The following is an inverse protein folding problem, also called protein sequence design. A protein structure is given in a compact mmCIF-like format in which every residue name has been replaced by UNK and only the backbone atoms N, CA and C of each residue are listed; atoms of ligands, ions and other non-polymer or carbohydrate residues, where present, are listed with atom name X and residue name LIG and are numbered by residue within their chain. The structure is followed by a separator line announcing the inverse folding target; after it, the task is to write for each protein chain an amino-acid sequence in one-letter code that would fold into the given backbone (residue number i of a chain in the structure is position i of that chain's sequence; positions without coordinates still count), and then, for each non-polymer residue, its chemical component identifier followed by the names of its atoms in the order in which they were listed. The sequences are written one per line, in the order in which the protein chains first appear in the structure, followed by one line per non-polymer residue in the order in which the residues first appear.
data_IF_769784138244
#
_entry.id   IF_769784138244
#
_cell.length_a   1.000
_cell.length_b   1.000
_cell.length_c   1.000
_cell.angle_alpha   90.00
_cell.angle_beta   90.00
_cell.angle_gamma   90.00
#
_symmetry.space_group_name_H-M   'P 1'
#
loop_
_entity.id
_entity.type
_entity.pdbx_description
1 polymer ?
#
# COMPACT_ATOMS: atom_id res chain seq x y z
N UNK A 1 -54.03 -45.64 3.91
CA UNK A 1 -54.21 -44.41 5.15
C UNK A 1 -53.39 -43.87 4.79
N UNK A 2 -54.00 -42.52 5.00
CA UNK A 2 -53.32 -41.07 4.50
C UNK A 2 -52.55 -40.50 5.25
N UNK A 3 -51.49 -40.10 6.18
CA UNK A 3 -51.17 -39.69 6.72
C UNK A 3 -50.15 -37.76 5.97
N UNK A 4 -50.91 -36.94 6.53
CA UNK A 4 -50.34 -35.71 6.11
C UNK A 4 -49.15 -34.81 6.50
N UNK A 5 -48.21 -34.60 6.19
CA UNK A 5 -47.07 -33.72 6.80
C UNK A 5 -47.38 -31.97 6.54
N UNK A 6 -47.90 -31.62 7.66
CA UNK A 6 -47.86 -30.29 7.50
C UNK A 6 -46.64 -29.38 8.16
N UNK A 7 -46.25 -28.03 6.88
CA UNK A 7 -44.95 -27.94 7.43
C UNK A 7 -45.05 -26.27 8.23
N UNK A 8 -44.44 -26.11 9.31
CA UNK A 8 -44.10 -25.33 10.77
C UNK A 8 -43.93 -23.59 9.74
N UNK A 9 -44.32 -22.89 10.30
CA UNK A 9 -44.39 -21.64 9.31
C UNK A 9 -43.36 -20.51 10.77
N UNK A 10 -42.76 -20.04 9.71
CA UNK A 10 -41.47 -19.08 10.52
C UNK A 10 -42.35 -18.20 11.42
N UNK A 11 -41.79 -17.91 13.00
CA UNK A 11 -42.07 -16.48 13.54
C UNK A 11 -41.85 -15.58 12.71
N UNK A 12 -42.80 -14.15 13.27
CA UNK A 12 -42.25 -13.04 13.03
C UNK A 12 -40.94 -12.35 13.67
N UNK A 13 -39.76 -12.31 13.34
CA UNK A 13 -39.02 -11.29 14.12
C UNK A 13 -39.32 -10.10 14.84
N UNK A 14 -39.46 -9.87 16.35
CA UNK A 14 -39.65 -8.50 17.15
C UNK A 14 -38.67 -7.25 16.62
N UNK A 15 -39.84 -6.53 16.18
CA UNK A 15 -38.74 -5.19 15.13
C UNK A 15 -38.60 -4.04 16.60
N UNK A 16 -39.64 -4.45 17.70
CA UNK A 16 -39.56 -3.35 18.71
C UNK A 16 -38.42 -2.61 19.47
N UNK A 17 -37.30 -3.78 19.31
CA UNK A 17 -36.22 -3.57 19.84
C UNK A 17 -35.46 -2.57 19.14
N UNK A 18 -35.46 -2.49 17.88
CA UNK A 18 -34.92 -1.41 17.28
C UNK A 18 -35.32 -0.02 17.27
N UNK A 19 -36.52 -0.15 16.89
CA UNK A 19 -36.98 1.54 16.94
C UNK A 19 -36.46 1.74 18.55
N UNK A 20 -36.78 0.85 19.83
CA UNK A 20 -36.69 1.95 20.79
C UNK A 20 -35.16 2.27 20.89
N UNK A 21 -34.08 1.74 20.24
CA UNK A 21 -32.51 2.07 20.53
C UNK A 21 -32.47 3.45 19.56
N UNK A 22 -33.21 3.06 18.59
CA UNK A 22 -33.28 4.63 17.34
C UNK A 22 -33.70 5.76 18.45
N UNK A 23 -34.72 5.57 18.82
CA UNK A 23 -35.66 6.90 19.29
C UNK A 23 -34.74 7.20 20.31
N UNK A 24 -34.11 6.39 21.34
CA UNK A 24 -33.08 6.84 22.48
C UNK A 24 -31.67 7.57 21.72
N UNK A 25 -31.20 7.05 20.44
CA UNK A 25 -30.60 8.14 19.77
C UNK A 25 -30.42 8.82 19.38
N UNK A 26 -32.02 9.27 19.04
CA UNK A 26 -32.51 10.52 18.05
C UNK A 26 -32.36 11.43 19.60
N UNK A 27 -33.10 10.97 21.19
CA UNK A 27 -33.30 12.11 21.86
C UNK A 27 -32.13 12.49 22.58
N UNK A 28 -31.03 11.52 22.64
CA UNK A 28 -29.50 11.65 23.15
C UNK A 28 -29.09 12.87 22.13
N UNK A 29 -29.16 12.67 20.95
CA UNK A 29 -28.71 13.84 20.02
C UNK A 29 -28.95 14.80 19.70
N UNK A 30 -30.69 15.33 19.97
CA UNK A 30 -31.17 16.25 19.91
C UNK A 30 -31.12 17.34 21.72
N UNK A 31 -31.14 16.32 22.18
CA UNK A 31 -30.46 16.70 23.83
C UNK A 31 -29.10 17.79 23.76
N UNK A 32 -27.93 16.80 23.28
CA UNK A 32 -26.96 16.98 23.06
C UNK A 32 -26.45 18.17 21.55
N UNK A 33 -27.11 18.49 20.36
CA UNK A 33 -26.80 19.17 19.72
C UNK A 33 -27.63 20.62 20.61
N UNK A 34 -28.73 20.78 20.65
CA UNK A 34 -29.18 21.83 21.65
C UNK A 34 -28.40 22.27 22.85
N UNK A 35 -27.21 21.41 23.28
CA UNK A 35 -26.47 22.38 24.27
C UNK A 35 -24.78 22.42 23.96
N UNK A 36 -24.90 22.35 22.31
CA UNK A 36 -23.28 22.54 21.89
C UNK A 36 -23.47 23.45 20.98
N UNK A 37 -24.94 23.93 20.48
CA UNK A 37 -25.08 24.87 19.51
C UNK A 37 -25.24 26.30 20.41
N UNK A 38 -24.58 27.48 20.05
CA UNK A 38 -25.06 28.46 20.59
C UNK A 38 -26.29 28.83 20.38
N UNK A 39 -27.19 29.95 20.45
CA UNK A 39 -28.84 30.27 20.26
C UNK A 39 -28.81 31.10 19.08
N UNK A 40 -29.13 31.08 18.07
CA UNK A 40 -29.06 32.19 17.16
C UNK A 40 -29.37 33.65 17.25
N UNK A 41 -28.73 34.52 16.98
CA UNK A 41 -28.43 35.97 17.59
C UNK A 41 -29.21 36.74 17.05
N UNK A 42 -30.50 36.54 18.15
CA UNK A 42 -31.93 37.27 17.61
C UNK A 42 -31.82 39.08 18.14
N UNK A 43 -31.02 39.88 17.29
CA UNK A 43 -30.57 40.90 17.56
C UNK A 43 -30.20 42.27 16.19
N UNK A 44 -31.07 41.68 15.28
CA UNK A 44 -31.24 42.16 14.43
C UNK A 44 -32.57 43.14 14.26
N UNK A 45 -32.44 44.28 14.44
CA UNK A 45 -34.10 44.92 14.31
C UNK A 45 -33.65 46.18 13.44
N UNK A 46 -34.76 46.19 12.53
CA UNK A 46 -34.18 47.06 11.49
C UNK A 46 -34.44 48.95 11.87
N UNK A 47 -33.97 49.20 10.51
CA UNK A 47 -34.08 50.65 10.75
C UNK A 47 -33.44 51.31 9.26
N UNK A 48 -34.01 51.58 8.75
CA UNK A 48 -34.07 51.84 7.12
C UNK A 48 -33.82 53.54 6.44
N UNK A 49 -32.63 53.34 5.80
CA UNK A 49 -32.50 54.49 4.55
C UNK A 49 -32.09 54.29 3.59
N UNK A 50 -31.82 54.84 2.27
CA UNK A 50 -31.78 54.70 1.22
C UNK A 50 -30.41 55.29 0.24
N UNK A 51 -29.80 55.09 -0.76
CA UNK A 51 -28.40 55.34 -0.82
C UNK A 51 -28.18 56.64 -1.64
N UNK A 52 -27.07 56.78 -2.46
CA UNK A 52 -25.67 57.25 -2.41
C UNK A 52 -25.58 58.57 -2.94
N UNK A 53 -24.95 59.19 -2.05
CA UNK A 53 -24.56 60.98 -2.51
C UNK A 53 -23.31 61.24 -2.29
N UNK A 54 -22.42 61.13 -3.44
CA UNK A 54 -20.93 62.02 -3.38
C UNK A 54 -20.72 63.45 -2.75
N UNK A 55 -19.64 63.40 -2.04
CA UNK A 55 -18.72 64.28 -2.05
C UNK A 55 -17.31 63.93 -2.21
N UNK A 56 -16.63 64.80 -3.03
CA UNK A 56 -14.97 64.75 -2.93
C UNK A 56 -14.70 66.05 -2.26
N UNK A 57 -12.86 66.07 -1.82
CA UNK A 57 -12.01 66.98 -1.72
C UNK A 57 -11.17 65.85 -1.75
N UNK A 58 -9.71 65.73 -2.45
CA UNK A 58 -9.09 66.71 -3.43
C UNK A 58 -8.04 66.92 -2.19
N UNK A 59 -6.54 66.14 -2.55
CA UNK A 59 -5.49 66.70 -2.43
C UNK A 59 -4.52 65.30 -2.95
N UNK A 60 -3.81 65.15 -4.17
CA UNK A 60 -2.72 65.94 -5.05
C UNK A 60 -1.74 66.27 -4.29
N UNK A 61 -0.12 66.07 -4.47
CA UNK A 61 0.46 65.77 -5.85
C UNK A 61 1.45 64.35 -5.90
N UNK A 62 1.58 63.97 -7.23
CA UNK A 62 2.54 62.87 -7.40
C UNK A 62 3.53 63.87 -8.40
N UNK A 63 5.23 63.54 -7.77
CA UNK A 63 5.72 63.25 -8.57
C UNK A 63 7.11 62.29 -8.85
N UNK A 64 7.13 61.78 -10.12
CA UNK A 64 7.97 60.31 -10.28
C UNK A 64 9.68 60.58 -10.48
N UNK A 65 10.79 59.36 -10.35
CA UNK A 65 11.03 59.20 -11.22
C UNK A 65 12.46 57.94 -10.84
N UNK A 66 11.99 56.62 -11.49
CA UNK A 66 13.34 55.67 -11.80
C UNK A 66 14.07 56.50 -12.76
N UNK A 67 15.40 56.54 -13.48
CA UNK A 67 16.08 54.76 -13.59
C UNK A 67 17.59 55.02 -13.65
N UNK A 68 17.98 53.97 -13.45
CA UNK A 68 19.21 53.54 -14.60
C UNK A 68 20.54 53.42 -13.80
N UNK A 69 20.84 51.79 -12.78
CA UNK A 69 22.40 51.39 -13.97
C UNK A 69 23.47 51.25 -13.41
N UNK A 70 24.25 50.26 -13.58
CA UNK A 70 25.90 49.66 -13.34
C UNK A 70 26.86 50.38 -12.18
N UNK A 71 27.25 49.03 -11.92
CA UNK A 71 28.67 49.00 -10.98
C UNK A 71 28.78 47.46 -10.44
N UNK A 72 29.56 46.74 -10.81
CA UNK A 72 29.73 45.56 -10.46
C UNK A 72 30.80 45.32 -9.32
N UNK A 73 32.15 44.19 -9.33
CA UNK A 73 32.19 43.86 -7.96
C UNK A 73 33.55 43.70 -7.14
N UNK A 74 33.55 43.73 -5.94
CA UNK A 74 34.86 42.57 -5.55
C UNK A 74 35.09 42.63 -4.36
N UNK A 75 35.20 41.27 -3.34
CA UNK A 75 35.93 41.04 -2.24
C UNK A 75 36.02 41.48 -1.22
N UNK A 76 35.95 41.08 0.17
CA UNK A 76 36.55 40.17 0.43
C UNK A 76 36.30 39.58 2.22
N UNK A 77 36.17 38.27 2.83
CA UNK A 77 36.70 37.68 3.95
C UNK A 77 36.60 38.23 5.49
N UNK A 78 36.25 37.52 5.70
CA UNK A 78 35.78 37.33 7.11
C UNK A 78 37.78 37.41 8.05
N UNK A 79 37.81 37.19 9.22
CA UNK A 79 37.44 37.63 10.61
C UNK A 79 37.83 37.54 11.82
N UNK A 80 36.76 37.37 13.22
CA UNK A 80 37.42 37.17 14.19
C UNK A 80 38.28 37.98 15.39
N UNK A 81 37.84 38.29 16.32
CA UNK A 81 38.19 37.96 17.85
C UNK A 81 39.59 39.24 18.24
N UNK A 82 39.09 38.98 19.68
CA UNK A 82 40.24 39.46 21.09
C UNK A 82 39.87 41.21 20.85
N UNK A 83 39.89 41.34 22.48
CA UNK A 83 40.41 41.57 23.57
C UNK A 83 39.94 42.22 24.46
N UNK A 84 40.05 41.69 26.04
CA UNK A 84 40.05 42.63 27.40
C UNK A 84 39.91 44.35 27.28
N UNK A 85 38.89 44.59 28.09
CA UNK A 85 39.11 44.63 29.38
C UNK A 85 39.85 46.15 30.14
N UNK A 86 38.76 46.86 30.72
CA UNK A 86 39.65 48.25 31.62
C UNK A 86 38.49 48.62 32.96
N UNK A 87 38.98 48.78 33.89
CA UNK A 87 38.65 49.37 35.01
C UNK A 87 39.05 50.86 35.56
N UNK A 88 37.56 51.09 36.66
CA UNK A 88 37.76 51.85 37.45
C UNK A 88 37.49 53.24 37.29
N UNK A 89 36.98 54.07 38.13
CA UNK A 89 36.56 55.41 38.05
C UNK A 89 35.26 56.04 39.08
N UNK A 90 35.71 55.97 40.35
CA UNK A 90 34.78 56.34 41.58
C UNK A 90 34.62 57.95 41.44
N UNK A 91 33.78 58.44 41.98
CA UNK A 91 33.06 59.52 43.04
C UNK A 91 31.41 59.30 43.90
N UNK A 92 31.55 59.15 44.85
CA UNK A 92 29.99 59.60 45.63
C UNK A 92 30.51 60.83 46.59
N UNK A 93 29.30 62.00 46.97
CA UNK A 93 28.46 62.50 47.97
C UNK A 93 27.02 62.33 47.73
N UNK A 94 26.06 63.15 48.78
CA UNK A 94 26.04 62.84 50.34
C UNK A 94 24.77 61.90 50.79
N UNK A 95 24.71 62.16 51.82
CA UNK A 95 23.31 61.86 53.09
C UNK A 95 22.50 63.51 53.21
N UNK A 96 21.29 62.85 53.40
CA UNK A 96 20.49 62.30 54.28
C UNK A 96 18.75 62.49 54.02
N UNK A 97 18.08 62.45 54.97
CA UNK A 97 18.45 61.04 56.59
C UNK A 97 17.32 60.18 56.08
N UNK A 98 17.52 58.72 57.18
CA UNK A 98 16.49 57.72 57.31
C UNK A 98 15.42 58.05 58.51
N UNK A 99 14.16 58.08 57.87
CA UNK A 99 13.01 57.76 59.14
C UNK A 99 12.75 56.68 59.16
N UNK A 100 13.08 56.18 60.68
CA UNK A 100 13.09 54.90 61.39
C UNK A 100 11.56 54.93 61.51
N UNK A 101 10.48 54.56 61.08
CA UNK A 101 9.19 53.85 61.44
C UNK A 101 8.96 52.72 62.36
N UNK A 102 8.30 52.68 63.17
CA UNK A 102 8.61 51.50 64.06
C UNK A 102 7.95 50.20 63.53
N UNK A 103 8.61 48.76 63.48
CA UNK A 103 7.87 47.76 63.09
C UNK A 103 6.68 47.61 63.50
N UNK A 104 5.80 47.77 62.16
CA UNK A 104 4.16 47.44 62.15
C UNK A 104 4.45 45.92 62.68
N UNK A 105 3.24 45.30 63.33
CA UNK A 105 3.25 44.56 64.01
C UNK A 105 3.21 43.17 62.75
N UNK A 106 3.72 42.38 63.20
CA UNK A 106 3.32 41.17 61.86
C UNK A 106 1.67 40.69 62.41
N UNK A 107 0.77 40.66 61.35
CA UNK A 107 -0.66 40.45 61.64
C UNK A 107 -0.50 38.84 61.67
N UNK A 108 -1.01 38.43 63.24
CA UNK A 108 -0.72 37.14 63.84
C UNK A 108 -1.70 36.64 62.75
N UNK A 109 -1.69 35.26 62.09
CA UNK A 109 -2.21 34.71 61.30
C UNK A 109 -3.55 33.90 62.00
N UNK A 110 -4.12 34.65 62.35
CA UNK A 110 -5.38 33.98 63.33
C UNK A 110 -6.24 33.25 62.24
N UNK A 111 -5.93 32.21 61.86
CA UNK A 111 -6.97 31.52 61.19
C UNK A 111 -8.56 31.44 62.47
N UNK A 112 -8.79 32.53 62.48
CA UNK A 112 -10.37 32.47 62.44
C UNK A 112 -11.19 31.71 61.50
N UNK A 113 -12.31 30.69 62.13
CA UNK A 113 -13.01 29.48 61.41
C UNK A 113 -13.79 31.01 60.42
N UNK A 114 -14.01 32.06 60.69
CA UNK A 114 -14.64 32.15 59.99
C UNK A 114 -14.57 33.31 58.83
N UNK A 115 -12.80 33.68 58.84
CA UNK A 115 -12.26 33.77 57.25
C UNK A 115 -12.37 32.72 56.28
N UNK A 116 -12.12 31.18 57.00
CA UNK A 116 -11.93 30.38 55.96
C UNK A 116 -13.54 30.19 55.63
N UNK A 117 -14.30 30.37 56.01
CA UNK A 117 -15.61 29.58 55.50
C UNK A 117 -16.25 31.04 54.87
N UNK A 118 -15.82 32.00 54.76
CA UNK A 118 -16.21 33.05 53.77
C UNK A 118 -15.28 33.04 52.83
N UNK A 119 -13.80 32.84 52.90
CA UNK A 119 -13.58 32.85 51.50
C UNK A 119 -13.96 31.14 50.71
N UNK A 120 -14.32 30.10 51.67
CA UNK A 120 -14.88 29.39 51.17
C UNK A 120 -16.44 29.21 49.72
N UNK A 121 -17.42 30.13 50.99
CA UNK A 121 -18.44 31.00 50.54
C UNK A 121 -18.38 31.60 49.02
N UNK A 122 -17.18 32.58 48.90
CA UNK A 122 -17.13 32.85 47.84
C UNK A 122 -16.18 32.29 46.99
N UNK A 123 -15.51 31.43 47.02
CA UNK A 123 -15.05 30.04 45.73
C UNK A 123 -16.23 29.21 45.59
N UNK A 124 -17.96 28.82 46.68
CA UNK A 124 -18.93 28.68 46.04
C UNK A 124 -19.56 29.30 45.35
N UNK A 125 -19.96 30.47 45.30
CA UNK A 125 -20.84 32.03 45.05
C UNK A 125 -20.21 32.27 43.71
N UNK A 126 -18.75 32.22 43.28
CA UNK A 126 -18.45 32.37 41.96
C UNK A 126 -19.21 31.59 40.78
N UNK A 127 -19.60 32.58 40.44
CA UNK A 127 -20.86 32.25 39.03
C UNK A 127 -20.08 31.64 38.28
N UNK A 128 -18.63 32.42 38.10
CA UNK A 128 -17.73 31.56 37.04
C UNK A 128 -16.73 30.35 37.20
N UNK A 129 -17.08 29.97 38.27
CA UNK A 129 -16.51 28.41 38.79
C UNK A 129 -17.58 27.79 38.91
N UNK A 130 -19.08 27.82 39.21
CA UNK A 130 -19.94 26.62 38.97
C UNK A 130 -20.18 26.83 37.78
N UNK A 131 -20.07 27.60 36.79
CA UNK A 131 -20.81 27.43 35.41
C UNK A 131 -19.21 26.76 34.59
N UNK A 132 -17.88 26.95 34.88
CA UNK A 132 -17.03 26.01 34.47
C UNK A 132 -17.45 24.78 34.87
N UNK A 133 -17.49 24.15 36.01
CA UNK A 133 -17.68 23.23 36.99
C UNK A 133 -18.83 22.63 36.15
N UNK A 134 -19.74 22.85 35.66
CA UNK A 134 -21.15 22.31 35.82
C UNK A 134 -20.69 21.99 33.57
N UNK A 135 -19.94 22.74 33.01
CA UNK A 135 -19.89 22.51 31.85
C UNK A 135 -18.83 21.43 32.16
N UNK A 136 -17.94 21.20 32.59
CA UNK A 136 -16.81 20.09 32.38
C UNK A 136 -17.41 18.87 33.15
N UNK A 137 -18.29 18.73 33.76
CA UNK A 137 -19.24 17.54 34.21
C UNK A 137 -20.66 17.48 32.84
N UNK A 138 -20.92 18.57 32.64
CA UNK A 138 -22.10 18.36 30.86
C UNK A 138 -21.30 17.50 30.06
N UNK A 139 -20.04 17.90 29.61
CA UNK A 139 -19.23 17.62 28.74
C UNK A 139 -18.40 16.06 28.83
N UNK A 140 -18.41 15.65 29.82
CA UNK A 140 -18.20 13.92 30.45
C UNK A 140 -19.55 13.54 30.51
N UNK A 141 -20.49 13.78 30.93
CA UNK A 141 -21.71 13.30 30.51
C UNK A 141 -22.05 12.85 29.49
N UNK A 142 -22.30 13.75 28.60
CA UNK A 142 -22.52 13.81 27.02
C UNK A 142 -21.31 12.46 26.23
N UNK A 143 -20.56 13.12 27.01
CA UNK A 143 -19.26 12.05 26.07
C UNK A 143 -19.00 10.60 26.14
N UNK A 144 -19.76 10.14 27.87
CA UNK A 144 -19.45 8.89 28.50
C UNK A 144 -20.90 8.58 27.37
N UNK A 145 -22.12 9.24 27.40
CA UNK A 145 -23.57 8.75 26.75
C UNK A 145 -23.45 8.30 25.18
N UNK A 146 -23.11 9.37 24.58
CA UNK A 146 -22.08 9.20 23.40
C UNK A 146 -21.31 7.93 23.35
N UNK A 147 -20.60 7.57 23.82
CA UNK A 147 -19.30 6.49 23.29
C UNK A 147 -20.43 5.41 23.77
N UNK A 148 -20.65 5.16 25.53
CA UNK A 148 -21.60 3.87 25.30
C UNK A 148 -22.85 3.74 24.12
N UNK A 149 -23.45 4.82 23.45
CA UNK A 149 -24.35 4.82 22.48
C UNK A 149 -23.71 3.73 21.11
N UNK A 150 -22.62 4.66 21.11
CA UNK A 150 -21.93 3.91 19.44
C UNK A 150 -21.16 2.81 19.97
N UNK A 151 -20.49 2.30 21.07
CA UNK A 151 -20.05 1.12 21.46
C UNK A 151 -21.81 -0.20 21.71
N UNK A 152 -22.58 0.23 22.36
CA UNK A 152 -23.80 -0.23 21.90
C UNK A 152 -24.60 -1.04 20.53
N UNK A 153 -24.65 0.26 19.70
CA UNK A 153 -24.60 0.13 18.59
C UNK A 153 -23.40 -0.98 17.78
N UNK A 154 -22.55 -0.59 17.98
CA UNK A 154 -21.32 -1.22 17.26
C UNK A 154 -21.33 -2.54 17.87
N UNK A 155 -21.66 -2.81 18.85
CA UNK A 155 -21.96 -4.54 19.62
C UNK A 155 -23.00 -4.90 19.26
N UNK A 156 -24.39 -4.50 18.63
CA UNK A 156 -25.47 -4.96 18.07
C UNK A 156 -25.06 -5.57 16.65
N UNK A 157 -24.27 -4.34 16.18
CA UNK A 157 -23.91 -4.84 14.13
C UNK A 157 -22.62 -5.49 13.98
N UNK A 158 -21.77 -5.96 15.11
CA UNK A 158 -20.64 -6.78 14.43
C UNK A 158 -21.03 -7.91 15.37
N UNK A 159 -22.02 -8.32 15.92
CA UNK A 159 -22.43 -9.83 16.33
C UNK A 159 -22.77 -10.49 15.47
N UNK A 160 -23.37 -10.01 13.95
CA UNK A 160 -23.69 -10.68 13.20
C UNK A 160 -22.35 -10.77 11.51
N UNK A 161 -21.07 -10.17 12.00
CA UNK A 161 -20.40 -9.81 10.71
C UNK A 161 -19.28 -10.17 11.35
N UNK A 162 -18.68 -10.29 12.21
CA UNK A 162 -16.67 -10.25 12.71
C UNK A 162 -16.74 -11.26 13.48
N UNK A 163 -15.84 -11.96 13.75
CA UNK A 163 -15.03 -12.95 14.24
C UNK A 163 -14.75 -12.76 15.19
N UNK A 164 -15.40 -12.99 16.65
CA UNK A 164 -14.62 -13.16 17.87
C UNK A 164 -13.77 -11.79 18.82
N UNK A 165 -12.80 -12.45 18.12
CA UNK A 165 -11.76 -12.06 18.07
C UNK A 165 -10.97 -10.54 17.60
N UNK A 166 -11.64 -9.98 16.25
CA UNK A 166 -11.49 -8.86 15.49
C UNK A 166 -12.34 -8.40 16.42
N UNK A 167 -13.55 -8.65 16.82
CA UNK A 167 -14.58 -7.40 17.72
C UNK A 167 -14.21 -7.17 18.94
N UNK A 168 -13.59 -8.10 19.71
CA UNK A 168 -12.97 -7.95 21.08
C UNK A 168 -12.15 -6.01 20.74
N UNK A 169 -11.03 -6.65 19.81
CA UNK A 169 -9.87 -5.52 19.46
C UNK A 169 -10.69 -4.47 19.31
N UNK A 170 -11.24 -3.89 17.85
CA UNK A 170 -12.44 -3.14 17.58
C UNK A 170 -12.58 -2.40 18.59
N UNK A 171 -13.58 -3.07 19.57
CA UNK A 171 -14.56 -2.18 20.22
C UNK A 171 -13.22 -1.66 21.60
N UNK A 172 -12.15 -2.11 21.87
CA UNK A 172 -11.54 -1.92 22.78
C UNK A 172 -10.35 -0.67 22.62
N UNK A 173 -9.95 -0.65 21.18
CA UNK A 173 -9.48 0.48 19.95
C UNK A 173 -10.78 1.57 20.31
N UNK A 174 -11.73 1.55 20.30
CA UNK A 174 -12.99 2.75 20.42
C UNK A 174 -13.16 3.06 21.71
N UNK A 175 -13.26 1.90 22.50
CA UNK A 175 -13.50 2.73 23.73
C UNK A 175 -12.45 3.53 24.40
N UNK A 176 -10.95 3.52 23.92
CA UNK A 176 -9.56 4.19 24.08
C UNK A 176 -9.71 5.62 23.47
N UNK A 177 -10.13 5.35 22.32
CA UNK A 177 -10.16 6.71 21.43
C UNK A 177 -11.19 7.56 21.82
N UNK A 178 -12.28 6.76 22.13
CA UNK A 178 -13.29 7.52 23.07
C UNK A 178 -12.88 7.82 24.38
N UNK A 179 -12.99 7.59 24.88
CA UNK A 179 -12.36 8.12 26.25
C UNK A 179 -10.99 9.17 26.06
N UNK A 180 -10.22 9.24 25.16
CA UNK A 180 -9.04 10.03 25.08
C UNK A 180 -9.48 11.44 24.42
N UNK A 181 -10.81 11.33 23.55
CA UNK A 181 -11.74 12.42 23.60
C UNK A 181 -12.60 13.30 24.48
N UNK A 182 -12.79 12.09 24.99
CA UNK A 182 -13.94 12.91 26.50
C UNK A 182 -12.60 13.71 27.16
N UNK A 183 -11.45 13.40 27.47
CA UNK A 183 -10.14 13.66 28.26
C UNK A 183 -9.90 14.74 27.83
N UNK A 184 -9.75 14.75 26.44
CA UNK A 184 -9.36 16.41 25.67
C UNK A 184 -10.02 17.58 25.65
N UNK A 185 -11.17 17.00 25.59
CA UNK A 185 -12.70 17.79 25.33
C UNK A 185 -12.96 18.44 26.92
N UNK A 186 -12.68 17.28 28.40
CA UNK A 186 -12.89 18.20 29.63
C UNK A 186 -11.80 19.03 29.77
N UNK A 187 -10.23 18.64 29.94
CA UNK A 187 -9.27 19.86 29.88
C UNK A 187 -9.64 20.94 29.06
N UNK A 188 -10.05 20.83 27.95
CA UNK A 188 -10.58 21.95 26.85
C UNK A 188 -11.79 22.81 27.53
N UNK A 189 -12.86 22.08 28.39
CA UNK A 189 -13.95 22.43 29.07
C UNK A 189 -13.65 23.27 30.68
N UNK A 190 -12.24 23.37 30.81
CA UNK A 190 -11.53 23.24 31.74
C UNK A 190 -10.73 24.11 31.77
N UNK A 191 -10.50 24.50 30.70
CA UNK A 191 -9.48 26.00 29.80
C UNK A 191 -7.71 25.77 30.26
N UNK A 192 -7.87 24.49 30.56
CA UNK A 192 -6.49 24.19 30.40
C UNK A 192 -5.54 24.55 29.41
N UNK A 193 -4.29 24.83 29.37
CA UNK A 193 -3.80 24.70 28.19
C UNK A 193 -3.31 23.61 27.98
N UNK A 194 -3.62 23.13 26.90
CA UNK A 194 -3.49 21.49 26.22
C UNK A 194 -2.39 21.67 25.72
N UNK A 195 -1.57 22.74 24.76
CA UNK A 195 -0.86 22.78 23.62
C UNK A 195 0.68 21.77 23.80
N UNK A 196 0.88 21.23 24.99
CA UNK A 196 2.34 20.46 25.30
C UNK A 196 1.56 19.04 25.24
N UNK A 197 0.34 18.67 25.85
CA UNK A 197 -0.19 17.80 25.60
C UNK A 197 -0.32 17.19 23.92
N UNK A 198 -1.11 18.12 23.34
CA UNK A 198 -1.45 17.90 21.72
C UNK A 198 -0.05 17.86 21.15
N UNK A 199 1.24 18.47 21.58
CA UNK A 199 2.05 18.19 20.52
C UNK A 199 2.76 17.02 20.83
N UNK A 200 2.88 16.91 21.88
CA UNK A 200 3.56 14.88 22.66
C UNK A 200 2.49 14.31 21.38
N UNK A 201 1.21 14.46 21.85
CA UNK A 201 0.20 13.64 21.32
C UNK A 201 0.19 13.52 19.51
N UNK A 202 0.72 14.64 19.04
CA UNK A 202 0.78 14.90 17.81
C UNK A 202 2.17 14.13 16.88
N UNK A 203 3.04 13.89 17.61
CA UNK A 203 4.41 13.10 17.71
C UNK A 203 4.22 11.93 17.51
N UNK A 204 3.49 11.10 18.43
CA UNK A 204 3.09 10.11 18.84
C UNK A 204 2.19 9.59 17.65
N UNK A 205 1.30 10.61 16.78
CA UNK A 205 0.33 10.14 15.90
C UNK A 205 0.92 10.02 14.70
N UNK A 206 1.87 11.07 14.58
CA UNK A 206 2.66 10.89 13.30
C UNK A 206 3.06 9.48 13.00
N UNK A 207 4.19 8.86 14.72
CA UNK A 207 4.42 7.57 14.62
C UNK A 207 3.66 6.58 14.38
N UNK A 208 2.83 6.33 15.05
CA UNK A 208 1.77 5.90 14.86
C UNK A 208 1.07 5.64 13.24
N UNK A 209 0.85 6.63 12.83
CA UNK A 209 0.74 6.59 11.29
C UNK A 209 1.72 6.26 10.14
N UNK A 210 2.73 6.25 10.54
CA UNK A 210 4.22 5.69 9.80
C UNK A 210 3.99 3.83 10.33
N UNK A 211 3.83 3.97 11.38
CA UNK A 211 3.51 2.64 11.50
C UNK A 211 2.16 1.42 10.79
N UNK A 212 1.63 2.49 10.75
CA UNK A 212 0.36 1.82 10.04
C UNK A 212 0.11 1.68 8.48
N UNK A 213 0.92 2.73 7.96
CA UNK A 213 0.91 3.20 6.54
C UNK A 213 0.81 1.90 5.64
N UNK A 214 1.27 1.26 5.56
CA UNK A 214 1.41 -0.25 4.74
C UNK A 214 -0.16 -0.50 4.63
N UNK A 215 -0.82 -0.72 6.29
CA UNK A 215 -2.19 -1.82 6.17
C UNK A 215 -2.80 -0.41 5.77
N UNK A 216 -3.02 1.05 5.70
CA UNK A 216 -3.62 1.88 4.81
C UNK A 216 -3.69 1.62 3.73
N UNK A 217 -2.46 1.68 2.81
CA UNK A 217 -1.88 1.52 1.88
C UNK A 217 -2.81 0.49 1.09
N UNK A 218 -2.42 -0.53 1.74
CA UNK A 218 -3.26 -1.64 0.99
C UNK A 218 -5.00 -2.09 1.31
N UNK A 219 -5.44 -1.01 2.31
CA UNK A 219 -6.63 -1.38 2.39
C UNK A 219 -7.38 0.17 1.55
N UNK A 220 -6.97 1.37 1.09
CA UNK A 220 -7.07 2.16 0.07
C UNK A 220 -6.93 1.14 -1.78
N UNK A 221 -6.09 0.45 -1.71
CA UNK A 221 -5.31 -0.18 -3.02
C UNK A 221 -6.33 -1.03 -2.99
N UNK A 222 -7.19 -1.89 -1.97
CA UNK A 222 -8.32 -3.10 -1.96
C UNK A 222 -9.66 -2.65 -2.17
N UNK A 223 -9.94 -0.92 -2.04
CA UNK A 223 -11.23 -0.55 -2.80
C UNK A 223 -10.65 0.13 -3.98
N UNK A 224 -9.74 0.94 -4.18
CA UNK A 224 -9.62 1.15 -5.60
C UNK A 224 -9.92 -0.05 -6.74
N UNK A 225 -9.10 -1.21 -6.52
CA UNK A 225 -8.93 -2.65 -7.43
C UNK A 225 -10.63 -2.80 -7.24
N UNK A 226 -11.47 -2.81 -6.27
CA UNK A 226 -12.50 -3.12 -6.33
C UNK A 226 -13.74 -2.20 -7.20
N UNK A 227 -13.42 -1.01 -7.11
CA UNK A 227 -14.31 -0.04 -7.66
C UNK A 227 -14.17 0.12 -8.98
N UNK A 228 -12.98 -0.18 -9.46
CA UNK A 228 -12.50 -0.38 -11.25
C UNK A 228 -12.70 -1.10 -11.63
N UNK A 229 -12.65 -2.54 -11.48
CA UNK A 229 -13.22 -3.91 -11.40
C UNK A 229 -12.46 -4.53 -12.92
N UNK A 230 -10.98 -4.22 -12.44
CA UNK A 230 -9.74 -4.71 -13.06
C UNK A 230 -10.01 -5.74 -13.38
N UNK A 231 -10.32 -6.57 -12.58
CA UNK A 231 -10.35 -8.39 -12.70
C UNK A 231 -12.01 -8.29 -11.70
N UNK A 232 -11.78 -9.97 -11.36
CA UNK A 232 -13.21 -10.59 -10.71
C UNK A 232 -12.36 -12.02 -10.45
N UNK A 233 -13.32 -12.32 -9.16
CA UNK A 233 -12.90 -13.42 -8.84
C UNK A 233 -13.24 -14.53 -10.06
N UNK A 234 -12.18 -16.23 -10.45
CA UNK A 234 -12.61 -16.32 -11.50
C UNK A 234 -11.68 -16.18 -12.39
N UNK A 235 -11.10 -15.27 -12.68
CA UNK A 235 -9.70 -14.77 -13.63
C UNK A 235 -8.76 -15.06 -13.45
N UNK A 236 -8.36 -15.23 -14.59
CA UNK A 236 -6.84 -16.22 -14.49
C UNK A 236 -5.58 -14.74 -14.64
N UNK A 237 -4.81 -14.51 -13.52
CA UNK A 237 -3.91 -13.17 -13.49
C UNK A 237 -2.41 -13.93 -14.34
N UNK A 238 -1.67 -13.08 -14.33
CA UNK A 238 -0.27 -13.15 -14.28
C UNK A 238 0.54 -11.61 -13.79
N UNK A 239 0.93 -11.66 -12.79
CA UNK A 239 1.66 -10.65 -11.57
C UNK A 239 3.19 -11.22 -11.91
N UNK A 240 3.65 -10.55 -12.29
CA UNK A 240 5.16 -10.92 -11.72
C UNK A 240 5.51 -12.10 -11.89
N UNK A 241 5.09 -12.87 -12.98
CA UNK A 241 5.35 -14.12 -13.30
C UNK A 241 4.73 -15.43 -11.83
N UNK A 242 3.94 -14.67 -11.18
CA UNK A 242 2.72 -15.82 -10.68
C UNK A 242 1.40 -15.73 -11.92
N UNK A 243 1.38 -16.69 -11.47
CA UNK A 243 0.10 -17.03 -12.67
C UNK A 243 -0.96 -18.05 -11.73
N UNK A 244 -1.88 -17.35 -11.93
CA UNK A 244 -3.08 -18.02 -10.81
C UNK A 244 -4.41 -17.54 -10.99
N UNK A 245 -5.76 -18.42 -10.57
CA UNK A 245 -7.12 -17.91 -10.82
C UNK A 245 -7.21 -17.72 -9.70
N UNK A 246 -7.75 -15.75 -9.88
CA UNK A 246 -8.01 -15.02 -8.77
C UNK A 246 -9.12 -16.22 -7.61
N UNK A 247 -9.14 -16.52 -6.58
CA UNK A 247 -9.73 -17.15 -5.39
C UNK A 247 -10.50 -16.18 -5.12
N UNK A 248 -10.22 -15.55 -3.61
CA UNK A 248 -11.10 -14.38 -3.22
C UNK A 248 -10.24 -12.76 -3.13
N UNK A 249 -10.84 -11.94 -3.33
CA UNK A 249 -10.50 -10.27 -3.40
C UNK A 249 -10.01 -10.06 -1.34
N UNK A 250 -9.77 -10.13 -0.50
CA UNK A 250 -10.07 -9.61 0.52
C UNK A 250 -9.84 -8.06 0.61
N UNK A 251 -9.85 -7.05 2.08
CA UNK A 251 -10.09 -5.85 1.69
C UNK A 251 -8.00 -5.43 1.87
N UNK A 252 -7.06 -5.99 2.47
CA UNK A 252 -5.58 -5.98 2.34
C UNK A 252 -5.10 -7.21 1.32
N UNK A 253 -5.60 -8.01 0.84
CA UNK A 253 -4.91 -8.95 -0.35
C UNK A 253 -5.28 -10.04 -1.22
N UNK A 254 -4.83 -10.02 -2.42
CA UNK A 254 -5.45 -11.19 -3.08
C UNK A 254 -5.11 -12.21 -3.01
N UNK A 255 -6.30 -13.41 -3.01
CA UNK A 255 -5.51 -14.45 -3.15
C UNK A 255 -5.35 -15.50 -4.08
N UNK A 256 -4.64 -15.63 -4.95
CA UNK A 256 -4.44 -16.52 -5.94
C UNK A 256 -4.45 -18.00 -5.84
N UNK A 257 -5.08 -18.97 -6.87
CA UNK A 257 -5.06 -20.15 -6.63
C UNK A 257 -3.64 -20.96 -7.98
N UNK A 258 -2.73 -21.02 -7.92
CA UNK A 258 -1.84 -21.14 -8.70
C UNK A 258 -2.51 -22.79 -9.46
N UNK A 259 -2.12 -22.95 -10.85
CA UNK A 259 -2.71 -24.52 -11.23
C UNK A 259 -1.82 -25.81 -10.50
N UNK A 260 -0.69 -25.44 -10.42
CA UNK A 260 -0.15 -26.49 -9.04
C UNK A 260 -0.94 -26.78 -7.87
N UNK A 261 -2.37 -26.20 -7.68
CA UNK A 261 -2.89 -26.09 -6.22
C UNK A 261 -2.14 -25.14 -5.11
N UNK A 262 -0.91 -24.56 -5.47
CA UNK A 262 -0.05 -23.48 -4.57
C UNK A 262 -1.20 -22.70 -4.32
N UNK A 263 -1.70 -22.07 -2.74
CA UNK A 263 -2.00 -20.39 -2.37
C UNK A 263 -0.78 -19.57 -2.27
N UNK A 264 -1.03 -18.40 -3.13
CA UNK A 264 -0.54 -17.46 -3.16
C UNK A 264 -0.91 -16.03 -2.77
N UNK A 265 -0.47 -15.55 -1.71
CA UNK A 265 -1.10 -14.60 -1.21
C UNK A 265 -0.49 -12.99 -1.65
N UNK A 266 -0.96 -12.04 -2.43
CA UNK A 266 -0.21 -10.78 -2.94
C UNK A 266 -0.89 -9.70 -2.33
N UNK A 267 -0.47 -8.53 -1.86
CA UNK A 267 -0.78 -7.38 -1.22
C UNK A 267 -1.56 -6.81 -2.17
N UNK A 268 -2.46 -6.01 -1.96
CA UNK A 268 -3.31 -5.04 -2.43
C UNK A 268 -2.28 -3.86 -3.17
N UNK A 269 -1.74 -3.44 -2.51
CA UNK A 269 -0.99 -2.29 -3.09
C UNK A 269 0.31 -2.80 -3.95
N UNK A 270 0.79 -3.93 -3.90
CA UNK A 270 1.56 -4.63 -4.91
C UNK A 270 1.17 -4.51 -6.51
N UNK A 271 -0.40 -5.12 -6.27
CA UNK A 271 -1.50 -4.93 -7.38
C UNK A 271 -1.40 -4.06 -8.30
N UNK A 272 -1.43 -2.56 -7.61
CA UNK A 272 -1.60 -1.42 -8.21
C UNK A 272 -0.60 -0.70 -8.65
N UNK A 273 0.36 -1.22 -8.14
CA UNK A 273 2.03 -0.50 -8.52
C UNK A 273 2.67 -1.40 -10.03
N UNK A 274 2.67 -3.29 -9.78
CA UNK A 274 2.53 -3.62 -10.67
C UNK A 274 1.66 -3.76 -12.23
N UNK A 275 2.72 -4.46 -12.94
CA UNK A 275 1.87 -5.03 -14.44
C UNK A 275 0.76 -6.04 -14.09
N UNK A 276 -0.31 -5.96 -14.08
CA UNK A 276 -1.69 -6.89 -14.22
C UNK A 276 -1.37 -7.36 -15.44
N UNK A 277 -1.44 -8.74 -16.00
CA UNK A 277 -1.81 -9.29 -17.02
C UNK A 277 -2.56 -10.39 -16.80
N UNK A 278 -4.16 -9.74 -17.31
CA UNK A 278 -5.31 -10.91 -17.28
C UNK A 278 -5.52 -11.64 -18.42
N UNK A 279 -5.60 -12.84 -18.10
CA UNK A 279 -5.31 -13.81 -19.08
C UNK A 279 -7.09 -14.23 -19.69
N UNK A 280 -7.91 -13.78 -18.69
CA UNK A 280 -9.46 -14.28 -18.84
C UNK A 280 -10.43 -13.38 -19.81
N UNK A 281 -9.71 -11.95 -19.59
CA UNK A 281 -10.68 -10.40 -19.58
C UNK A 281 -11.49 -10.96 -21.44
N UNK A 282 -11.13 -11.13 -22.13
CA UNK A 282 -11.25 -11.72 -23.08
C UNK A 282 -11.39 -13.14 -23.55
N UNK A 283 -12.17 -13.34 -24.48
CA UNK A 283 -12.65 -14.59 -24.59
C UNK A 283 -11.70 -15.43 -26.07
N UNK A 284 -11.39 -14.73 -27.00
CA UNK A 284 -10.28 -14.95 -27.94
C UNK A 284 -8.75 -14.55 -27.47
N UNK A 285 -8.24 -15.26 -27.97
CA UNK A 285 -6.72 -15.03 -27.59
C UNK A 285 -5.92 -15.29 -28.79
N UNK A 286 -4.44 -14.33 -28.65
CA UNK A 286 -3.32 -15.28 -29.49
C UNK A 286 -2.80 -16.23 -29.09
N UNK A 287 -2.32 -17.84 -29.81
CA UNK A 287 -1.48 -18.45 -29.47
C UNK A 287 0.12 -18.06 -30.47
N UNK A 288 1.39 -17.86 -29.93
CA UNK A 288 2.44 -17.67 -31.27
C UNK A 288 3.15 -19.05 -31.18
N UNK A 289 3.94 -19.47 -32.05
CA UNK A 289 4.23 -20.76 -32.56
C UNK A 289 5.43 -20.03 -33.32
N UNK A 290 6.72 -20.43 -32.69
CA UNK A 290 8.23 -20.23 -33.32
C UNK A 290 8.89 -21.19 -33.58
N UNK A 291 8.97 -21.57 -35.34
CA UNK A 291 9.70 -22.97 -35.28
C UNK A 291 10.76 -22.89 -36.28
N UNK A 292 12.01 -23.35 -35.78
CA UNK A 292 13.32 -23.25 -36.85
C UNK A 292 13.62 -24.45 -37.71
N UNK A 293 13.47 -23.80 -39.33
CA UNK A 293 13.85 -25.10 -40.60
C UNK A 293 15.21 -24.53 -40.81
N UNK A 294 15.80 -25.43 -41.39
CA UNK A 294 17.21 -24.99 -41.69
C UNK A 294 17.19 -24.46 -43.22
N UNK A 295 18.50 -23.60 -44.09
CA UNK A 295 18.22 -23.34 -44.53
C UNK A 295 17.92 -23.33 -46.16
N UNK A 296 18.02 -24.62 -46.36
CA UNK A 296 17.46 -25.63 -47.65
C UNK A 296 15.96 -25.41 -47.69
N UNK A 297 15.33 -24.81 -46.85
CA UNK A 297 14.26 -25.43 -47.01
C UNK A 297 13.08 -24.50 -47.94
N UNK A 298 12.44 -25.10 -48.79
CA UNK A 298 11.59 -23.97 -49.17
C UNK A 298 10.81 -23.19 -47.96
N UNK A 299 10.20 -22.34 -48.07
CA UNK A 299 9.81 -21.25 -46.83
C UNK A 299 8.44 -20.89 -47.63
N UNK A 300 7.71 -21.53 -49.11
CA UNK A 300 6.62 -21.39 -49.13
C UNK A 300 5.99 -22.66 -49.12
N UNK A 301 6.37 -23.95 -48.85
CA UNK A 301 6.40 -24.50 -48.68
C UNK A 301 6.22 -24.94 -47.36
N UNK A 302 7.11 -24.52 -46.54
CA UNK A 302 7.02 -24.21 -44.74
C UNK A 302 5.55 -23.90 -44.43
N UNK A 303 5.53 -22.72 -45.13
CA UNK A 303 4.01 -21.27 -44.97
C UNK A 303 2.44 -22.29 -45.17
N UNK A 304 2.78 -22.70 -46.38
CA UNK A 304 1.57 -23.78 -46.84
C UNK A 304 0.94 -24.88 -45.65
N UNK A 305 2.28 -25.56 -45.61
CA UNK A 305 2.15 -26.88 -44.36
C UNK A 305 1.48 -26.12 -43.02
N UNK A 306 2.05 -24.94 -42.49
CA UNK A 306 1.47 -24.42 -41.34
C UNK A 306 0.48 -24.07 -41.69
N UNK A 307 -0.32 -23.46 -42.34
CA UNK A 307 -1.46 -22.66 -42.60
C UNK A 307 -2.49 -23.69 -42.32
N UNK A 308 -2.36 -24.85 -43.48
CA UNK A 308 -3.13 -25.61 -43.67
C UNK A 308 -3.14 -27.00 -42.40
N UNK A 309 -2.33 -26.96 -41.25
CA UNK A 309 -2.19 -27.04 -39.90
C UNK A 309 -3.72 -26.31 -39.20
N UNK A 310 -3.35 -25.53 -39.40
CA UNK A 310 -3.94 -24.34 -38.71
C UNK A 310 -5.72 -24.60 -38.99
N UNK A 311 -5.61 -24.51 -40.22
CA UNK A 311 -7.43 -24.41 -40.82
C UNK A 311 -7.93 -25.91 -40.35
N UNK A 312 -7.24 -27.11 -40.34
CA UNK A 312 -7.29 -28.50 -39.97
C UNK A 312 -7.74 -28.45 -38.52
N UNK A 313 -7.08 -27.78 -37.47
CA UNK A 313 -7.66 -27.83 -36.21
C UNK A 313 -8.49 -27.32 -35.72
N UNK A 314 -9.84 -28.02 -34.87
CA UNK A 314 -10.97 -27.77 -34.45
C UNK A 314 -10.86 -26.59 -33.84
N UNK A 315 -9.88 -26.09 -32.82
CA UNK A 315 -9.89 -25.15 -31.73
C UNK A 315 -9.07 -23.80 -32.44
N UNK A 316 -8.99 -23.97 -33.77
CA UNK A 316 -8.54 -22.34 -33.88
C UNK A 316 -9.38 -21.64 -34.56
N UNK A 317 -9.95 -20.69 -34.49
CA UNK A 317 -10.53 -19.37 -35.42
C UNK A 317 -10.42 -19.40 -36.52
N UNK A 318 -10.83 -19.76 -37.83
CA UNK A 318 -10.71 -19.22 -39.04
C UNK A 318 -11.07 -17.21 -39.08
N UNK A 319 -11.33 -17.02 -38.34
CA UNK A 319 -11.74 -15.29 -37.74
C UNK A 319 -11.51 -14.75 -36.63
N UNK A 320 -10.60 -14.17 -36.40
CA UNK A 320 -9.52 -13.85 -36.95
C UNK A 320 -8.51 -14.51 -37.46
N UNK A 321 -8.38 -14.63 -38.94
CA UNK A 321 -7.06 -15.23 -39.59
C UNK A 321 -5.70 -15.60 -38.86
N UNK A 322 -4.95 -17.11 -39.24
CA UNK A 322 -4.17 -17.69 -38.37
C UNK A 322 -2.45 -16.28 -39.25
N UNK A 323 -1.79 -15.69 -38.92
CA UNK A 323 -1.08 -14.83 -39.01
C UNK A 323 0.46 -15.37 -39.31
N UNK A 324 0.73 -15.50 -40.53
CA UNK A 324 2.45 -16.37 -40.96
C UNK A 324 3.28 -15.01 -40.83
N UNK A 325 4.85 -15.13 -40.41
CA UNK A 325 5.93 -14.17 -40.74
C UNK A 325 6.85 -15.14 -40.50
N UNK A 326 7.89 -14.87 -41.45
CA UNK A 326 9.47 -14.94 -41.40
C UNK A 326 9.89 -14.07 -39.70
N UNK A 327 10.41 -14.55 -38.83
CA UNK A 327 10.76 -14.05 -38.23
C UNK A 327 11.87 -13.85 -37.75
N UNK A 328 12.79 -14.73 -38.01
CA UNK A 328 14.53 -14.10 -38.48
C UNK A 328 15.21 -14.92 -39.16
N UNK A 329 16.27 -14.36 -39.11
CA UNK A 329 17.55 -15.45 -39.66
C UNK A 329 18.22 -15.66 -39.03
N UNK A 330 18.70 -17.44 -38.21
CA UNK A 330 19.67 -17.22 -36.89
C UNK A 330 20.54 -18.16 -37.56
N UNK A 331 21.32 -18.61 -36.50
CA UNK A 331 22.76 -19.78 -36.73
C UNK A 331 22.37 -20.35 -36.83
N UNK A 332 21.58 -21.12 -36.68
CA UNK A 332 20.71 -22.70 -36.56
C UNK A 332 20.21 -22.67 -37.51
N UNK A 333 19.14 -21.67 -38.28
CA UNK A 333 18.15 -21.94 -39.20
C UNK A 333 17.40 -20.51 -39.29
N UNK A 334 16.23 -20.74 -40.05
CA UNK A 334 15.39 -19.71 -40.17
C UNK A 334 13.91 -19.76 -39.67
N UNK A 335 13.95 -18.75 -38.50
CA UNK A 335 12.89 -18.44 -38.27
C UNK A 335 11.46 -18.66 -38.26
N UNK A 336 10.12 -19.68 -38.14
CA UNK A 336 8.65 -19.06 -38.84
C UNK A 336 8.11 -18.98 -37.66
N UNK A 337 7.03 -17.74 -37.44
CA UNK A 337 6.12 -17.66 -36.44
C UNK A 337 4.48 -17.71 -37.29
N UNK A 338 4.12 -18.69 -36.70
CA UNK A 338 2.57 -19.02 -36.92
C UNK A 338 1.97 -18.29 -35.69
N UNK A 339 1.01 -17.54 -35.69
CA UNK A 339 0.04 -16.80 -34.52
C UNK A 339 -1.46 -17.12 -35.22
N UNK A 340 -1.41 -18.36 -34.20
CA UNK A 340 -3.19 -18.63 -34.20
C UNK A 340 -4.65 -18.09 -33.38
N UNK A 341 -5.50 -17.73 -33.58
CA UNK A 341 -6.35 -17.29 -32.34
C UNK A 341 -7.08 -18.51 -32.05
N UNK A 342 -7.78 -18.68 -30.90
CA UNK A 342 -8.19 -19.63 -30.33
C UNK A 342 -9.02 -19.37 -29.00
N UNK A 343 -10.58 -20.26 -29.05
CA UNK A 343 -10.75 -19.36 -27.68
C UNK A 343 -10.17 -20.44 -25.98
N UNK A 344 -10.53 -19.15 -25.01
CA UNK A 344 -9.69 -19.21 -24.29
C UNK A 344 -9.71 -20.22 -23.63
N UNK A 345 -10.83 -21.09 -23.40
CA UNK A 345 -11.38 -22.90 -23.01
C UNK A 345 -10.79 -23.61 -23.83
N UNK A 346 -10.11 -23.31 -24.52
CA UNK A 346 -9.80 -24.47 -25.69
C UNK A 346 -7.67 -24.20 -25.04
N UNK A 347 -7.42 -23.76 -24.53
CA UNK A 347 -6.02 -23.61 -24.29
C UNK A 347 -4.80 -24.71 -24.27
N UNK A 348 -5.22 -25.62 -23.66
CA UNK A 348 -4.75 -26.77 -23.98
C UNK A 348 -4.57 -27.96 -25.32
N UNK A 349 -6.03 -28.20 -25.33
CA UNK A 349 -6.21 -28.35 -26.81
C UNK A 349 -5.61 -28.12 -27.59
N UNK A 350 -5.13 -26.45 -28.33
CA UNK A 350 -5.00 -25.81 -28.93
C UNK A 350 -3.03 -26.00 -28.90
N UNK A 351 -2.72 -25.32 -27.66
CA UNK A 351 -1.68 -25.54 -27.42
C UNK A 351 -0.92 -26.82 -28.12
N UNK A 352 -1.23 -28.12 -27.21
CA UNK A 352 -0.63 -29.45 -27.50
C UNK A 352 -1.04 -30.25 -28.83
N UNK A 353 -2.37 -29.66 -29.69
CA UNK A 353 -2.52 -30.02 -30.46
C UNK A 353 -1.79 -29.47 -32.03
N UNK A 354 -1.34 -28.21 -31.82
CA UNK A 354 -0.90 -27.26 -32.71
C UNK A 354 0.83 -28.05 -33.01
N UNK A 355 1.10 -28.32 -31.67
CA UNK A 355 2.31 -28.89 -31.85
C UNK A 355 2.45 -30.35 -32.35
N UNK A 356 1.26 -30.87 -32.03
CA UNK A 356 1.58 -32.32 -33.04
C UNK A 356 1.18 -32.12 -34.42
N UNK A 357 0.28 -31.32 -34.99
CA UNK A 357 -0.21 -31.02 -36.09
C UNK A 357 1.14 -30.60 -37.15
N UNK A 358 1.73 -29.95 -36.51
CA UNK A 358 3.10 -29.16 -36.96
C UNK A 358 3.92 -30.16 -37.35
N UNK A 359 4.30 -31.15 -36.77
CA UNK A 359 5.22 -31.79 -36.57
C UNK A 359 5.01 -32.65 -37.55
N UNK A 360 3.91 -33.39 -37.82
CA UNK A 360 3.26 -34.23 -38.79
C UNK A 360 3.21 -33.77 -39.65
N UNK A 361 3.21 -32.62 -39.95
CA UNK A 361 2.80 -31.95 -41.39
C UNK A 361 4.41 -31.74 -42.00
N UNK A 362 4.92 -31.57 -41.01
CA UNK A 362 6.44 -31.08 -41.70
C UNK A 362 7.24 -32.28 -41.69
N UNK A 363 6.83 -33.55 -40.96
CA UNK A 363 7.07 -34.57 -41.59
C UNK A 363 6.73 -35.44 -43.00
N UNK A 364 5.30 -35.09 -43.10
CA UNK A 364 4.74 -35.27 -44.41
C UNK A 364 5.36 -34.33 -45.74
N UNK A 365 5.59 -33.22 -45.41
CA UNK A 365 6.32 -32.46 -46.15
C UNK A 365 7.67 -33.16 -46.61
N UNK A 366 8.17 -33.68 -45.94
CA UNK A 366 9.67 -33.98 -46.05
C UNK A 366 10.11 -32.64 -45.41
N UNK A 367 9.82 -31.66 -44.78
CA UNK A 367 10.74 -30.47 -44.21
C UNK A 367 11.26 -31.17 -42.98
N UNK A 368 12.68 -30.78 -42.89
CA UNK A 368 13.44 -31.32 -41.62
C UNK A 368 13.21 -30.14 -40.08
N UNK A 369 13.68 -30.20 -38.90
CA UNK A 369 13.84 -28.81 -37.96
C UNK A 369 14.93 -29.00 -37.89
N UNK A 370 15.46 -27.35 -38.08
CA UNK A 370 16.74 -27.27 -38.03
C UNK A 370 17.54 -27.89 -36.64
N UNK A 371 18.69 -27.73 -36.91
CA UNK A 371 19.51 -28.24 -35.64
C UNK A 371 20.89 -27.98 -35.63
N UNK A 372 21.53 -27.57 -33.91
CA UNK A 372 22.39 -26.84 -33.79
C UNK A 372 23.54 -27.28 -34.92
N UNK A 373 23.90 -26.49 -35.76
CA UNK A 373 24.69 -26.59 -36.98
C UNK A 373 26.10 -26.12 -36.65
N UNK A 374 27.46 -26.90 -36.63
CA UNK A 374 28.93 -26.67 -36.45
C UNK A 374 29.81 -26.47 -38.15
N UNK A 375 30.16 -25.43 -38.75
CA UNK A 375 31.28 -25.68 -40.15
C UNK A 375 32.07 -25.72 -39.48
N UNK A 376 32.62 -26.98 -39.74
CA UNK A 376 34.30 -27.54 -39.69
C UNK A 376 34.75 -26.80 -40.85
N UNK A 377 35.71 -26.35 -40.85
CA UNK A 377 36.67 -25.42 -41.87
C UNK A 377 37.98 -26.47 -41.97
N UNK A 378 38.00 -27.79 -42.32
CA UNK A 378 39.56 -27.84 -42.26
C UNK A 378 40.44 -26.91 -43.04
N UNK A 379 41.56 -26.79 -42.88
CA UNK A 379 42.67 -26.03 -43.88
C UNK A 379 43.22 -27.31 -44.55
N UNK A 380 43.17 -26.53 -45.81
CA UNK A 380 43.11 -27.24 -47.40
C UNK A 380 44.42 -28.42 -47.30
N UNK A 381 45.87 -27.79 -46.61
CA UNK A 381 46.47 -28.98 -45.90
C UNK A 381 46.71 -30.32 -45.66
N UNK A 382 45.30 -30.05 -44.84
CA UNK A 382 44.76 -31.45 -43.97
C UNK A 382 44.17 -32.20 -44.82
N UNK A 383 43.34 -31.85 -46.16
CA UNK A 383 43.16 -32.81 -47.24
C UNK A 383 43.90 -33.76 -48.09
N UNK A 384 45.62 -33.35 -48.07
CA UNK A 384 46.35 -34.24 -48.37
C UNK A 384 46.87 -35.53 -48.51
N UNK A 385 45.83 -36.39 -47.75
CA UNK A 385 46.66 -37.92 -47.51
C UNK A 385 46.21 -38.44 -48.77
N UNK A 386 47.08 -38.84 -49.07
CA UNK A 386 46.30 -39.85 -50.63
C UNK A 386 45.77 -41.16 -50.23
N UNK A 387 44.77 -41.52 -51.12
CA UNK A 387 43.96 -42.60 -50.84
C UNK A 387 44.17 -43.94 -51.69
N UNK A 388 45.70 -44.43 -50.89
CA UNK A 388 45.90 -45.18 -51.47
C UNK A 388 47.00 -45.97 -49.78
N UNK A 389 46.06 -47.53 -50.11
CA UNK A 389 45.92 -48.81 -49.01
C UNK A 389 46.89 -49.42 -48.55
N UNK A 390 48.04 -48.53 -48.09
CA UNK A 390 49.31 -49.63 -47.46
C UNK A 390 49.14 -49.18 -45.86
N UNK A 391 48.04 -49.36 -45.31
CA UNK A 391 48.10 -49.78 -43.27
C UNK A 391 48.98 -50.92 -43.05
N UNK A 392 50.54 -50.74 -43.31
CA UNK A 392 51.44 -51.24 -42.34
C UNK A 392 52.05 -50.57 -41.18
N UNK A 393 51.86 -51.15 -40.15
CA UNK A 393 52.07 -51.24 -39.11
C UNK A 393 53.14 -49.86 -37.96
N UNK A 394 52.98 -48.87 -38.12
CA UNK A 394 54.29 -47.58 -37.44
C UNK A 394 53.13 -47.46 -36.27
N UNK A 395 53.41 -48.05 -35.31
CA UNK A 395 53.34 -47.55 -34.11
C UNK A 395 53.49 -46.00 -33.72
N UNK A 396 52.99 -44.86 -33.44
CA UNK A 396 53.24 -43.63 -33.36
C UNK A 396 54.54 -43.20 -32.11
N UNK A 397 55.50 -42.69 -32.47
CA UNK A 397 56.25 -42.51 -31.27
C UNK A 397 55.74 -42.37 -29.88
N UNK A 398 55.83 -42.76 -28.74
CA UNK A 398 55.47 -42.00 -27.62
C UNK A 398 56.46 -40.31 -27.53
N UNK A 399 55.37 -39.50 -28.19
CA UNK A 399 55.85 -38.11 -28.07
C UNK A 399 55.18 -37.59 -26.25
N UNK A 400 55.42 -37.16 -26.06
CA UNK A 400 54.82 -37.25 -24.45
C UNK A 400 53.71 -36.08 -24.52
N UNK A 401 52.52 -36.52 -24.03
CA UNK A 401 51.64 -35.32 -23.52
C UNK A 401 52.11 -34.04 -23.14
N UNK A 402 52.23 -32.64 -23.48
CA UNK A 402 52.68 -31.60 -22.78
C UNK A 402 52.02 -31.46 -21.47
N UNK A 403 52.33 -31.29 -20.14
CA UNK A 403 51.59 -31.04 -19.15
C UNK A 403 50.63 -30.55 -19.32
N UNK A 404 49.60 -30.77 -19.26
CA UNK A 404 48.10 -29.81 -19.18
C UNK A 404 48.24 -28.49 -17.87
N UNK A 405 48.63 -27.95 -18.19
CA UNK A 405 48.82 -26.56 -16.71
C UNK A 405 47.23 -26.40 -16.25
N UNK A 406 47.49 -26.86 -15.19
CA UNK A 406 46.10 -27.04 -14.46
C UNK A 406 45.66 -25.97 -13.64
N UNK A 407 46.07 -25.03 -14.49
CA UNK A 407 45.86 -23.47 -13.71
C UNK A 407 44.46 -22.82 -14.56
N UNK A 408 44.13 -23.33 -15.22
CA UNK A 408 43.18 -22.51 -15.70
C UNK A 408 41.88 -23.58 -16.06
N UNK A 409 41.47 -24.92 -15.73
CA UNK A 409 40.55 -25.70 -15.20
C UNK A 409 39.75 -24.91 -14.13
N UNK A 410 40.86 -25.06 -13.02
CA UNK A 410 40.19 -24.76 -11.93
C UNK A 410 39.61 -22.75 -11.61
N UNK A 411 39.42 -22.26 -12.61
CA UNK A 411 38.93 -21.07 -12.78
C UNK A 411 37.12 -20.88 -13.26
N UNK A 412 37.11 -22.04 -14.39
CA UNK A 412 35.48 -21.90 -14.95
C UNK A 412 34.33 -22.82 -13.86
N UNK A 413 34.83 -23.52 -12.63
CA UNK A 413 34.53 -24.19 -12.22
C UNK A 413 33.87 -23.92 -10.29
N UNK A 414 33.44 -23.04 -10.81
CA UNK A 414 33.11 -21.95 -9.13
C UNK A 414 31.63 -22.01 -9.09
N UNK A 415 31.37 -23.10 -8.26
CA UNK A 415 29.71 -22.94 -8.05
C UNK A 415 29.27 -21.48 -7.24
N UNK A 416 28.14 -20.98 -7.41
CA UNK A 416 27.89 -19.76 -6.69
C UNK A 416 26.77 -19.89 -5.84
N UNK A 417 27.94 -20.17 -4.57
CA UNK A 417 27.57 -20.30 -2.89
C UNK A 417 26.30 -19.18 -2.58
N UNK A 418 25.45 -19.82 -2.88
CA UNK A 418 23.99 -19.15 -2.11
C UNK A 418 24.45 -19.35 -0.83
N UNK A 419 24.48 -18.58 -0.09
CA UNK A 419 24.28 -18.13 1.60
C UNK A 419 23.25 -18.86 2.46
N UNK A 420 23.20 -20.30 2.26
CA UNK A 420 22.19 -21.16 3.71
C UNK A 420 22.79 -20.97 4.93
N UNK A 421 21.92 -20.35 5.80
CA UNK A 421 22.06 -20.33 7.05
C UNK A 421 22.28 -21.49 7.70
N UNK A 422 22.89 -21.59 9.07
CA UNK A 422 22.61 -22.79 9.62
C UNK A 422 20.86 -22.61 10.51
N UNK A 423 20.45 -23.69 10.32
CA UNK A 423 19.60 -24.29 10.97
C UNK A 423 19.88 -25.41 11.49
N UNK A 424 19.63 -25.19 13.01
CA UNK A 424 19.88 -26.77 14.16
C UNK A 424 18.96 -27.68 13.85
N UNK A 425 19.13 -28.99 13.93
CA UNK A 425 17.97 -30.26 13.85
C UNK A 425 17.75 -30.32 14.77
N UNK A 426 16.19 -30.32 14.45
CA UNK A 426 15.17 -30.85 16.21
C UNK A 426 15.56 -31.99 16.19
N UNK A 427 15.84 -32.46 17.96
CA UNK A 427 16.11 -33.90 18.61
C UNK A 427 14.45 -34.63 18.18
N UNK A 428 15.02 -35.71 18.07
CA UNK A 428 14.51 -37.20 18.08
C UNK A 428 13.03 -37.68 18.95
N UNK A 429 11.94 -37.07 18.67
CA UNK A 429 10.85 -37.68 20.26
C UNK A 429 10.43 -39.41 19.81
N UNK A 430 10.75 -40.05 20.70
CA UNK A 430 10.34 -41.61 20.35
C UNK A 430 8.55 -41.22 20.89
N UNK A 431 7.96 -42.48 20.28
CA UNK A 431 6.55 -42.35 20.61
C UNK A 431 6.31 -43.53 21.56
N UNK A 432 5.43 -43.09 22.23
CA UNK A 432 5.05 -43.03 23.65
C UNK A 432 3.77 -44.76 22.75
N UNK A 433 4.04 -45.63 23.37
CA UNK A 433 2.96 -46.70 23.69
C UNK A 433 1.54 -46.28 24.57
N UNK A 434 0.69 -46.75 24.15
CA UNK A 434 -0.49 -46.54 24.54
C UNK A 434 -0.52 -47.60 26.04
N UNK A 435 -1.38 -47.19 26.68
CA UNK A 435 -1.92 -47.91 28.14
C UNK A 435 -2.96 -47.99 28.36
#
# INVERSE_FOLDING_TARGET
MTAAHRPTAPQPCRPRLAALAMARLATVLAVVGWLILPPPNLSAQDSPTLPPSATATIEAVAVSADPAAAGAPAASDTPTASSAADTEGTIVPASAPVTVDPPAATPALRLSPVTFFSNLKSLLVDTNLLSRVLNVVLTILSGIVLISLVISILKRVAHKRLDPRSRGLIIKVIQYVGIALIVINAFKAAQVDLSPLLGAAGIVGIALGFAAQTSVSNFISGFFLISEKAFTIGDVLNIDGAVGVVFSIDTLSIKLRAFDNRFIRIPNETLIKASIVNLTRFPVRRMNFVVTVPYDTNIEQARSALLDVADRHPSVLRNPEPFFMVQSFTKDGIELFLGVWYEQIDWDMTNNGMYFGIKQAFDAAGIRFAYPSVNLRYPAEASALPPDGTAEAGRPPATALPPIRASKLAAASKPARAKAARAKPPARAQPKRPA
#
